data_IF_769847578483
#
_entry.id   IF_769847578483
#
_cell.length_a   1.000
_cell.length_b   1.000
_cell.length_c   1.000
_cell.angle_alpha   90.00
_cell.angle_beta   90.00
_cell.angle_gamma   90.00
#
_symmetry.space_group_name_H-M   'P 1'
#
loop_
_entity.id
_entity.type
_entity.pdbx_description
1 polymer ?
#
# COMPACT_ATOMS: atom_id res chain seq x y z
N UNK A 1 4.80 -25.44 23.45
CA UNK A 1 6.19 -24.95 23.33
C UNK A 1 6.23 -24.03 22.85
N UNK A 2 6.71 -22.35 23.09
CA UNK A 2 6.65 -21.49 22.61
C UNK A 2 7.40 -21.28 21.27
N UNK A 3 8.93 -22.06 21.06
CA UNK A 3 9.25 -22.16 20.14
C UNK A 3 8.36 -23.09 18.69
N UNK A 4 8.10 -23.48 19.54
CA UNK A 4 6.93 -24.22 18.18
C UNK A 4 5.69 -23.43 18.07
N UNK A 5 5.19 -22.68 18.67
CA UNK A 5 4.11 -21.40 18.41
C UNK A 5 4.97 -20.17 17.60
N UNK A 6 5.99 -20.28 17.74
CA UNK A 6 7.28 -19.14 16.58
C UNK A 6 7.07 -19.55 15.69
N UNK A 7 7.23 -20.84 15.54
CA UNK A 7 7.87 -21.37 14.47
C UNK A 7 6.46 -21.39 13.35
N UNK A 8 5.42 -22.10 13.90
CA UNK A 8 3.54 -22.54 13.08
C UNK A 8 3.21 -20.71 12.35
N UNK A 9 3.58 -19.95 13.42
CA UNK A 9 3.23 -18.32 13.16
C UNK A 9 4.43 -17.51 12.39
N UNK A 10 5.28 -18.10 11.98
CA UNK A 10 6.83 -17.33 11.47
C UNK A 10 7.03 -16.04 12.20
N UNK A 11 6.94 -16.26 13.51
CA UNK A 11 7.49 -15.30 14.22
C UNK A 11 9.03 -15.17 14.39
N UNK A 12 9.25 -14.05 15.03
CA UNK A 12 10.68 -13.81 15.15
C UNK A 12 10.81 -13.12 16.69
N UNK A 13 11.65 -14.12 17.67
CA UNK A 13 11.85 -13.49 19.11
C UNK A 13 12.84 -12.29 19.26
N UNK A 14 12.29 -11.22 18.97
CA UNK A 14 13.65 -10.00 18.84
C UNK A 14 14.32 -10.08 19.92
N UNK A 15 14.41 -10.78 20.91
CA UNK A 15 15.09 -10.34 22.28
C UNK A 15 16.23 -11.33 21.76
N UNK A 16 16.46 -12.31 21.13
CA UNK A 16 17.19 -13.11 21.35
C UNK A 16 18.59 -12.52 19.79
N UNK A 17 18.07 -11.78 18.51
CA UNK A 17 18.46 -11.21 17.87
C UNK A 17 20.00 -10.36 17.94
N UNK A 18 19.49 -9.51 19.03
CA UNK A 18 20.24 -8.19 19.13
C UNK A 18 21.46 -8.67 20.59
N UNK A 19 22.93 -8.72 20.58
CA UNK A 19 23.76 -8.79 21.97
C UNK A 19 23.84 -7.59 22.49
N UNK A 20 23.34 -7.85 23.71
CA UNK A 20 22.96 -7.66 24.79
C UNK A 20 23.87 -7.01 25.67
N UNK A 21 24.35 -5.70 26.49
CA UNK A 21 25.09 -5.89 27.76
C UNK A 21 24.07 -6.65 28.85
N UNK A 22 25.22 -7.28 29.93
CA UNK A 22 24.65 -8.25 31.00
C UNK A 22 23.13 -7.38 31.53
N UNK A 23 23.62 -5.77 32.00
CA UNK A 23 22.88 -5.11 32.77
C UNK A 23 21.16 -4.96 31.78
N UNK A 24 21.51 -5.15 30.76
CA UNK A 24 20.03 -4.49 29.47
C UNK A 24 19.68 -6.05 29.01
N UNK A 25 19.63 -7.08 29.20
CA UNK A 25 19.32 -8.97 29.15
C UNK A 25 17.82 -9.08 30.09
N UNK A 26 17.99 -8.94 31.03
CA UNK A 26 17.01 -9.10 32.24
C UNK A 26 15.63 -8.63 31.81
N UNK A 27 14.47 -9.11 31.77
CA UNK A 27 13.13 -8.05 31.63
C UNK A 27 12.15 -8.51 33.20
N UNK A 28 12.67 -9.50 33.97
CA UNK A 28 12.08 -9.82 35.42
C UNK A 28 13.14 -9.47 36.15
N UNK A 29 12.98 -9.00 37.64
CA UNK A 29 14.13 -9.44 38.87
C UNK A 29 12.54 -8.95 39.96
N UNK A 30 13.42 -10.34 40.37
CA UNK A 30 12.74 -10.46 41.96
C UNK A 30 12.97 -9.45 42.82
N UNK A 31 12.15 -8.95 44.04
CA UNK A 31 12.56 -7.51 44.87
C UNK A 31 13.92 -7.80 45.69
N UNK A 32 13.82 -9.19 45.82
CA UNK A 32 15.64 -9.72 46.37
C UNK A 32 16.75 -9.82 45.66
N UNK A 33 17.03 -8.75 44.36
CA UNK A 33 17.51 -8.61 43.01
C UNK A 33 18.62 -9.76 42.65
N UNK A 34 18.46 -10.74 43.08
CA UNK A 34 19.31 -12.15 43.26
C UNK A 34 18.68 -13.03 41.79
N UNK A 35 17.50 -13.19 41.97
CA UNK A 35 16.89 -13.94 40.95
C UNK A 35 16.30 -12.84 39.37
N UNK A 36 17.34 -12.87 38.28
CA UNK A 36 17.04 -12.35 37.15
C UNK A 36 16.43 -13.36 36.37
N UNK A 37 14.98 -13.03 35.48
CA UNK A 37 14.88 -13.98 34.16
C UNK A 37 14.58 -13.56 33.02
N UNK A 38 14.57 -13.43 31.92
CA UNK A 38 14.04 -13.49 30.68
C UNK A 38 12.81 -13.76 30.77
N UNK A 39 11.42 -13.11 30.78
CA UNK A 39 10.41 -13.26 30.72
C UNK A 39 9.38 -12.58 29.84
N UNK A 40 9.71 -11.46 29.36
CA UNK A 40 9.26 -10.36 28.88
C UNK A 40 10.18 -10.53 26.85
N UNK A 41 9.03 -10.58 26.05
CA UNK A 41 9.86 -10.74 24.79
C UNK A 41 8.83 -10.17 23.90
N UNK A 42 9.71 -9.59 22.73
CA UNK A 42 9.00 -8.88 21.79
C UNK A 42 9.19 -9.68 20.49
N UNK A 43 7.76 -10.45 20.06
CA UNK A 43 7.92 -11.25 18.75
C UNK A 43 6.99 -10.27 17.45
N UNK A 44 7.58 -10.97 16.58
CA UNK A 44 7.15 -10.03 15.35
C UNK A 44 7.59 -10.81 14.14
N UNK A 45 6.57 -10.78 13.59
CA UNK A 45 6.62 -11.04 11.60
C UNK A 45 7.93 -10.47 10.75
N UNK A 46 8.26 -9.67 11.08
CA UNK A 46 8.86 -8.54 10.02
C UNK A 46 10.00 -7.99 10.94
N UNK A 47 10.77 -9.07 11.15
CA UNK A 47 12.05 -8.65 11.40
C UNK A 47 13.04 -7.77 11.25
N UNK A 48 13.14 -7.25 10.09
CA UNK A 48 14.36 -6.25 9.49
C UNK A 48 13.76 -5.09 9.43
N UNK A 49 12.75 -4.56 10.40
CA UNK A 49 12.85 -3.22 10.43
C UNK A 49 12.76 -2.85 12.11
N UNK A 50 13.79 -4.13 12.82
CA UNK A 50 14.04 -3.68 14.07
C UNK A 50 15.66 -3.32 14.11
N UNK A 51 15.70 -2.38 14.58
CA UNK A 51 16.83 -1.72 14.68
C UNK A 51 17.78 -2.34 16.18
N UNK A 52 17.01 -2.25 16.96
CA UNK A 52 17.75 -2.70 18.29
C UNK A 52 16.77 -3.42 19.38
N UNK A 53 16.84 -4.38 20.37
CA UNK A 53 16.08 -4.71 21.58
C UNK A 53 16.48 -4.91 22.92
N UNK A 54 16.69 -4.11 24.08
CA UNK A 54 16.96 -3.95 25.37
C UNK A 54 15.95 -3.34 26.29
N UNK A 55 16.13 -3.94 27.71
CA UNK A 55 15.98 -3.21 28.80
C UNK A 55 16.11 -2.13 29.30
N UNK A 56 15.72 -0.78 29.77
CA UNK A 56 15.27 -0.06 30.13
C UNK A 56 16.30 -0.52 31.87
N UNK A 57 17.35 0.50 32.46
CA UNK A 57 17.53 0.45 33.56
C UNK A 57 17.38 1.52 34.19
N UNK A 58 17.04 2.51 34.09
CA UNK A 58 16.90 3.71 34.73
C UNK A 58 15.52 4.15 34.50
N UNK A 59 14.37 2.90 35.05
CA UNK A 59 12.92 3.44 34.80
C UNK A 59 12.25 2.23 35.67
N UNK A 60 11.61 2.57 37.10
CA UNK A 60 10.87 1.80 37.22
C UNK A 60 9.55 2.13 37.31
N UNK A 61 8.49 0.77 37.32
CA UNK A 61 7.14 0.48 36.97
C UNK A 61 6.69 0.24 37.98
N UNK A 62 7.38 0.49 39.67
CA UNK A 62 7.15 -0.05 40.65
C UNK A 62 6.41 -1.79 40.81
N UNK A 63 6.70 -2.41 39.94
CA UNK A 63 6.69 -4.14 39.62
C UNK A 63 8.10 -4.62 39.07
N UNK A 64 8.07 -6.01 39.25
CA UNK A 64 8.92 -6.60 39.03
C UNK A 64 9.11 -6.88 37.81
N UNK A 65 8.55 -6.34 37.24
CA UNK A 65 9.09 -6.15 35.74
C UNK A 65 9.57 -5.30 35.10
N UNK A 66 10.80 -5.09 34.04
CA UNK A 66 11.64 -3.74 33.87
C UNK A 66 10.99 -3.87 32.23
N UNK A 67 10.93 -2.63 31.64
CA UNK A 67 10.80 -2.15 30.86
C UNK A 67 11.84 -2.24 29.13
N UNK A 68 10.84 -3.01 28.43
CA UNK A 68 11.36 -3.72 27.20
C UNK A 68 11.56 -2.39 26.46
N UNK A 69 12.75 -2.27 25.68
CA UNK A 69 12.34 -0.97 24.32
C UNK A 69 13.24 -1.95 23.17
N UNK A 70 12.08 -2.06 22.07
CA UNK A 70 12.80 -1.97 20.90
C UNK A 70 12.75 -0.61 19.51
N UNK A 71 13.42 -0.48 19.30
CA UNK A 71 13.89 0.29 18.13
C UNK A 71 13.61 0.06 17.25
N UNK A 72 12.44 0.74 16.14
CA UNK A 72 12.42 0.53 14.46
C UNK A 72 12.55 1.56 13.82
N UNK A 73 13.28 1.31 12.66
CA UNK A 73 13.70 1.91 11.64
C UNK A 73 12.87 1.24 10.63
N UNK A 74 11.63 2.32 10.28
CA UNK A 74 10.69 2.08 8.62
C UNK A 74 11.31 3.21 7.71
N UNK A 75 11.73 2.65 6.85
CA UNK A 75 11.61 3.33 5.44
C UNK A 75 10.07 2.83 4.69
N UNK A 76 9.65 4.03 4.84
CA UNK A 76 7.87 3.78 4.25
C UNK A 76 7.99 3.81 2.81
N UNK A 77 9.26 4.11 1.93
CA UNK A 77 9.05 4.08 0.57
C UNK A 77 9.65 2.33 0.06
N UNK A 78 10.56 2.13 0.69
CA UNK A 78 10.33 0.30 1.15
C UNK A 78 9.52 -0.56 1.05
N UNK A 79 8.85 -0.49 1.95
CA UNK A 79 8.20 -0.56 3.30
C UNK A 79 6.83 -0.73 2.19
N UNK A 80 6.66 1.04 1.49
CA UNK A 80 5.22 0.52 0.31
C UNK A 80 5.63 -0.30 -1.02
N UNK A 81 6.71 -0.09 -1.55
CA UNK A 81 7.22 -1.35 -2.33
C UNK A 81 6.81 -2.41 -2.05
N UNK A 82 7.22 -3.31 -0.89
CA UNK A 82 7.44 -4.74 -0.42
C UNK A 82 5.77 -5.03 -0.28
N UNK A 83 5.31 -4.06 0.38
CA UNK A 83 3.80 -4.48 0.49
C UNK A 83 2.59 -4.16 -1.28
N UNK A 84 3.35 -3.56 -1.97
CA UNK A 84 2.37 -3.30 -3.27
C UNK A 84 3.18 -4.26 -4.03
N UNK A 85 4.26 -4.68 -3.79
CA UNK A 85 4.53 -6.02 -4.99
C UNK A 85 3.94 -7.46 -4.50
N UNK A 86 3.13 -7.42 -3.29
CA UNK A 86 3.02 -9.01 -2.72
C UNK A 86 1.25 -8.63 -3.55
N UNK A 87 0.81 -7.72 -4.26
CA UNK A 87 -0.46 -7.46 -4.04
C UNK A 87 -0.92 -7.20 -5.49
N UNK A 88 0.20 -7.08 -6.70
CA UNK A 88 0.31 -6.42 -7.68
C UNK A 88 0.53 -6.74 -9.23
N UNK A 89 1.75 -7.67 -8.96
CA UNK A 89 2.46 -8.47 -10.16
C UNK A 89 1.46 -9.52 -10.83
N UNK A 90 0.74 -8.76 -11.78
CA UNK A 90 0.48 -9.45 -12.88
C UNK A 90 1.73 -9.60 -13.47
N UNK A 91 1.98 -10.46 -14.27
CA UNK A 91 2.98 -11.02 -15.28
C UNK A 91 2.98 -9.55 -16.45
N UNK A 92 4.38 -9.18 -16.96
CA UNK A 92 4.71 -8.49 -17.88
C UNK A 92 3.76 -8.37 -18.87
N UNK A 93 3.47 -9.80 -19.47
CA UNK A 93 3.04 -10.49 -20.54
C UNK A 93 1.50 -10.65 -20.32
N UNK A 94 1.01 -10.52 -19.20
CA UNK A 94 -0.79 -10.30 -18.50
C UNK A 94 -0.92 -8.49 -18.62
N UNK A 95 0.18 -7.90 -18.26
CA UNK A 95 0.28 -6.61 -18.39
C UNK A 95 -0.22 -6.37 -20.09
N UNK A 96 0.57 -6.81 -20.52
CA UNK A 96 0.43 -6.52 -22.40
C UNK A 96 -0.57 -6.56 -22.93
N UNK A 97 -1.06 -8.11 -22.41
CA UNK A 97 -2.07 -8.74 -22.62
C UNK A 97 -3.71 -8.16 -22.29
N UNK A 98 -4.03 -7.51 -21.25
CA UNK A 98 -4.72 -6.90 -20.73
C UNK A 98 -4.61 -5.89 -21.41
N UNK A 99 -3.15 -4.96 -21.73
CA UNK A 99 -3.68 -3.61 -22.34
C UNK A 99 -4.46 -3.44 -23.89
N UNK A 100 -4.12 -4.76 -24.79
CA UNK A 100 -4.17 -4.96 -26.06
C UNK A 100 -5.74 -5.07 -26.31
N UNK A 101 -6.13 -5.90 -24.76
CA UNK A 101 -7.79 -6.63 -24.91
C UNK A 101 -8.63 -4.55 -24.37
N UNK A 102 -7.99 -4.11 -23.60
CA UNK A 102 -8.52 -2.57 -23.02
C UNK A 102 -8.79 -1.91 -24.73
N UNK A 103 -7.46 -1.50 -24.96
CA UNK A 103 -7.28 -1.10 -26.75
C UNK A 103 -8.46 -1.00 -27.73
N UNK A 104 -8.31 -2.78 -27.70
CA UNK A 104 -9.45 -3.31 -28.41
C UNK A 104 -11.30 -2.43 -27.85
N UNK A 105 -11.47 -3.29 -26.87
CA UNK A 105 -12.57 -2.29 -26.38
C UNK A 105 -12.98 -1.22 -26.66
N UNK A 106 -11.69 -0.48 -26.12
CA UNK A 106 -12.17 1.19 -26.20
C UNK A 106 -12.18 1.29 -27.93
N UNK A 107 -11.78 1.02 -28.35
CA UNK A 107 -11.76 1.01 -29.80
C UNK A 107 -13.12 1.04 -30.18
N UNK A 108 -13.68 -0.57 -30.11
CA UNK A 108 -15.13 -0.86 -29.87
C UNK A 108 -16.25 0.11 -29.88
N UNK A 109 -15.91 0.37 -28.84
CA UNK A 109 -16.92 1.44 -27.86
C UNK A 109 -17.28 2.92 -28.53
N UNK A 110 -15.81 3.09 -28.82
CA UNK A 110 -15.87 4.29 -29.73
C UNK A 110 -15.78 4.48 -31.01
N UNK A 111 -15.91 3.44 -31.87
CA UNK A 111 -16.67 3.22 -33.27
C UNK A 111 -18.28 3.25 -33.12
N UNK A 112 -18.50 2.66 -31.96
CA UNK A 112 -20.03 2.32 -31.24
C UNK A 112 -21.14 3.73 -31.51
N UNK A 113 -20.05 4.81 -30.95
CA UNK A 113 -20.02 6.00 -30.10
C UNK A 113 -19.91 7.10 -31.67
N UNK A 114 -19.54 6.65 -32.64
CA UNK A 114 -19.53 7.33 -34.27
C UNK A 114 -20.53 7.50 -34.61
N UNK A 115 -21.45 8.44 -34.35
CA UNK A 115 -22.72 9.13 -34.88
C UNK A 115 -22.78 9.23 -36.51
N UNK A 116 -23.59 8.47 -37.16
CA UNK A 116 -23.44 8.71 -38.95
C UNK A 116 -23.52 9.97 -39.03
N UNK A 117 -23.63 11.28 -38.81
CA UNK A 117 -24.14 12.19 -39.03
C UNK A 117 -22.83 13.10 -38.71
N UNK A 118 -22.05 13.46 -40.27
CA UNK A 118 -21.14 14.10 -39.63
C UNK A 118 -21.91 15.74 -39.25
N UNK A 119 -21.02 16.50 -38.00
CA UNK A 119 -21.66 17.54 -37.79
C UNK A 119 -21.29 18.35 -38.50
N UNK A 120 -20.51 18.73 -38.99
CA UNK A 120 -19.91 19.77 -40.28
C UNK A 120 -21.31 19.80 -40.80
N UNK A 121 -21.71 18.41 -41.85
CA UNK A 121 -22.60 18.37 -42.92
C UNK A 121 -24.42 18.76 -42.15
N UNK A 122 -24.50 18.65 -41.02
CA UNK A 122 -25.61 19.26 -40.46
C UNK A 122 -25.78 20.74 -40.06
N UNK A 123 -24.38 21.14 -40.25
CA UNK A 123 -24.44 22.98 -39.79
C UNK A 123 -24.41 23.15 -41.18
N UNK A 124 -23.56 22.63 -42.05
CA UNK A 124 -23.73 23.53 -43.94
C UNK A 124 -25.66 23.56 -43.72
N UNK A 125 -25.88 22.50 -44.12
CA UNK A 125 -27.47 22.18 -44.05
C UNK A 125 -28.39 23.21 -43.81
N UNK A 126 -28.06 23.49 -42.53
CA UNK A 126 -28.82 24.63 -41.23
C UNK A 126 -28.29 26.03 -41.74
N UNK A 127 -26.61 26.44 -42.22
CA UNK A 127 -26.60 27.26 -42.56
C UNK A 127 -27.57 28.04 -44.20
N UNK A 128 -27.00 26.99 -44.95
CA UNK A 128 -27.84 26.86 -46.27
C UNK A 128 -29.37 27.29 -46.10
N UNK A 129 -30.32 26.59 -45.29
CA UNK A 129 -31.48 26.89 -45.13
C UNK A 129 -31.85 28.28 -44.53
N UNK A 130 -30.99 28.89 -43.68
CA UNK A 130 -31.49 29.99 -42.88
C UNK A 130 -30.89 31.14 -43.69
N UNK A 131 -30.05 31.17 -45.13
CA UNK A 131 -29.61 31.68 -45.98
C UNK A 131 -30.99 31.83 -47.25
N UNK A 132 -31.37 30.82 -47.36
CA UNK A 132 -32.50 30.57 -48.42
C UNK A 132 -33.90 31.13 -48.12
N UNK A 133 -34.05 30.98 -46.44
CA UNK A 133 -35.47 31.83 -45.55
C UNK A 133 -34.95 33.29 -45.80
N UNK A 134 -33.82 33.50 -45.08
CA UNK A 134 -33.82 35.10 -45.20
C UNK A 134 -33.66 35.95 -46.88
N UNK A 135 -33.18 34.86 -47.88
CA UNK A 135 -33.16 35.47 -49.25
C UNK A 135 -34.57 35.41 -49.59
N UNK A 136 -35.53 33.97 -49.33
CA UNK A 136 -36.91 34.79 -49.63
C UNK A 136 -37.57 35.33 -49.30
N UNK A 137 -37.08 35.72 -47.38
CA UNK A 137 -37.78 37.06 -46.68
C UNK A 137 -37.39 38.37 -47.46
N UNK A 138 -36.41 38.24 -47.36
CA UNK A 138 -35.90 39.73 -48.36
C UNK A 138 -36.80 40.31 -49.88
N UNK A 139 -37.22 38.75 -50.20
CA UNK A 139 -37.32 39.58 -51.92
C UNK A 139 -38.94 39.53 -51.76
N UNK A 140 -39.36 39.09 -50.88
CA UNK A 140 -41.30 39.56 -50.71
C UNK A 140 -42.07 38.37 -51.96
N UNK A 141 -41.34 37.20 -51.47
CA UNK A 141 -42.51 36.05 -52.61
C UNK A 141 -42.67 35.40 -50.90
N UNK A 142 -44.25 35.80 -50.93
CA UNK A 142 -45.02 34.43 -50.05
C UNK A 142 -45.73 33.72 -51.19
#
# INVERSE_FOLDING_TARGET
MLVNFLKLEELFLMNSFFKKKLQRRWTWQKLDTVTRKEKGFIMVNKRHIFKDVFVINKFSTGSEYRQLRGTLIICLRKERTRLMKSTLQSTALQILYSSEQIQRELHSRLDSLKTTSNVDEIIDNVVKTVYTDNFHRQNGYR
#
